data_IF_974027590760
#
_entry.id   IF_974027590760
#
_cell.length_a   1.000
_cell.length_b   1.000
_cell.length_c   1.000
_cell.angle_alpha   90.00
_cell.angle_beta   90.00
_cell.angle_gamma   90.00
#
_symmetry.space_group_name_H-M   'P 1'
#
loop_
_entity.id
_entity.type
_entity.pdbx_description
1 polymer ?
#
# COMPACT_ATOMS: atom_id res chain seq x y z
N UNK A 1 -12.01 1.94 -25.68
CA UNK A 1 -12.94 3.01 -26.49
C UNK A 1 -12.74 4.37 -25.97
N UNK A 2 -12.85 5.44 -26.14
CA UNK A 2 -12.81 6.82 -25.77
C UNK A 2 -14.27 7.08 -24.30
N UNK A 3 -14.64 6.54 -24.52
CA UNK A 3 -15.73 6.86 -24.04
C UNK A 3 -15.70 6.75 -21.99
N UNK A 4 -14.19 5.70 -21.75
CA UNK A 4 -14.21 5.71 -20.60
C UNK A 4 -13.24 6.29 -19.57
N UNK A 5 -12.67 7.59 -20.67
CA UNK A 5 -11.72 8.40 -19.80
C UNK A 5 -12.22 9.71 -19.42
N UNK A 6 -12.38 10.13 -18.04
CA UNK A 6 -13.04 10.51 -17.52
C UNK A 6 -12.30 12.11 -18.42
N UNK A 7 -13.84 13.03 -18.09
CA UNK A 7 -13.96 14.08 -18.93
C UNK A 7 -13.42 15.37 -18.19
N UNK A 8 -12.27 14.92 -16.90
CA UNK A 8 -11.84 15.98 -15.88
C UNK A 8 -11.01 15.42 -14.78
N UNK A 9 -9.93 15.93 -15.13
CA UNK A 9 -8.71 15.26 -13.63
C UNK A 9 -9.81 15.19 -12.20
N UNK A 10 -9.49 14.31 -11.85
CA UNK A 10 -9.84 14.19 -10.14
C UNK A 10 -9.39 15.53 -9.50
N UNK A 11 -9.91 16.18 -7.93
CA UNK A 11 -9.55 16.70 -7.43
C UNK A 11 -8.76 15.98 -6.54
N UNK A 12 -8.68 14.59 -6.07
CA UNK A 12 -7.51 14.37 -5.23
C UNK A 12 -7.10 13.48 -6.68
N UNK A 13 -5.87 12.87 -5.45
CA UNK A 13 -4.82 11.81 -6.19
C UNK A 13 -5.27 10.62 -6.00
N UNK A 14 -5.56 9.32 -6.84
CA UNK A 14 -5.47 8.35 -6.88
C UNK A 14 -4.30 7.58 -6.89
N UNK A 15 -4.21 6.67 -5.75
CA UNK A 15 -2.68 5.85 -5.78
C UNK A 15 -3.15 4.12 -6.55
N UNK A 16 -2.56 3.87 -7.21
CA UNK A 16 -2.45 2.22 -8.09
C UNK A 16 -1.52 1.77 -7.33
N UNK A 17 -1.32 0.58 -6.86
CA UNK A 17 0.09 -0.47 -6.62
C UNK A 17 -1.00 -1.06 -8.13
N UNK A 18 0.51 -1.34 -8.66
CA UNK A 18 0.40 -2.49 -10.04
C UNK A 18 1.23 -3.44 -9.37
N UNK A 19 0.98 -4.54 -9.48
CA UNK A 19 1.74 -6.02 -8.99
C UNK A 19 1.42 -6.93 -10.03
N UNK A 20 2.50 -8.10 -10.00
CA UNK A 20 2.14 -9.42 -10.39
C UNK A 20 2.63 -10.48 -9.13
N UNK A 21 1.03 -10.91 -9.56
CA UNK A 21 0.82 -12.76 -8.89
C UNK A 21 1.89 -13.47 -8.91
N UNK A 22 1.46 -14.39 -8.17
CA UNK A 22 1.36 -16.06 -8.20
C UNK A 22 1.87 -16.81 -9.62
N UNK A 23 0.94 -16.12 -10.54
CA UNK A 23 0.23 -16.98 -11.33
C UNK A 23 1.05 -15.95 -13.29
N UNK A 24 1.49 -14.92 -12.28
CA UNK A 24 2.72 -14.44 -13.71
C UNK A 24 1.03 -13.33 -14.30
N UNK A 25 0.48 -12.77 -13.27
CA UNK A 25 -0.56 -11.87 -13.94
C UNK A 25 -0.62 -10.69 -13.29
N UNK A 26 -0.66 -9.70 -14.27
CA UNK A 26 -1.01 -8.08 -13.48
C UNK A 26 -2.01 -8.08 -13.01
N UNK A 27 -1.81 -7.44 -12.02
CA UNK A 27 -3.02 -7.08 -11.06
C UNK A 27 -2.86 -5.59 -10.79
N UNK A 28 -4.19 -4.65 -10.29
CA UNK A 28 -4.26 -3.57 -9.72
C UNK A 28 -4.90 -3.28 -8.66
N UNK A 29 -4.52 -2.45 -7.65
CA UNK A 29 -5.42 -2.76 -6.13
C UNK A 29 -5.26 -0.68 -6.20
N UNK A 30 -6.75 -0.30 -6.12
CA UNK A 30 -6.70 1.18 -5.97
C UNK A 30 -6.19 1.07 -4.00
N UNK A 31 -4.89 2.54 -3.76
CA UNK A 31 -4.36 2.42 -2.22
C UNK A 31 -5.12 3.30 -1.60
N UNK A 32 -5.69 2.95 -0.10
CA UNK A 32 -5.56 4.31 0.56
C UNK A 32 -4.56 4.67 0.83
N UNK A 33 -4.86 6.38 1.10
CA UNK A 33 -3.74 7.09 1.48
C UNK A 33 -2.72 6.43 2.59
N UNK A 34 -3.20 5.40 3.51
CA UNK A 34 -2.46 5.32 4.68
C UNK A 34 -1.30 3.96 4.07
N UNK A 35 -1.87 2.98 3.12
CA UNK A 35 -1.51 1.83 2.16
C UNK A 35 -0.30 2.25 1.14
N UNK A 36 -0.48 3.53 0.77
CA UNK A 36 0.18 4.55 -0.15
C UNK A 36 1.52 4.92 0.88
N UNK A 37 1.45 5.55 1.98
CA UNK A 37 2.50 6.05 2.84
C UNK A 37 3.25 4.63 3.31
N UNK A 38 2.73 3.65 3.22
CA UNK A 38 2.96 2.05 4.15
C UNK A 38 4.23 1.83 3.17
N UNK A 39 3.89 1.43 1.98
CA UNK A 39 4.39 1.21 0.57
C UNK A 39 5.61 1.77 0.03
N UNK A 40 5.09 3.25 0.12
CA UNK A 40 6.24 4.30 0.01
C UNK A 40 7.49 4.14 0.60
N UNK A 41 7.41 3.90 2.33
CA UNK A 41 8.37 3.87 3.36
C UNK A 41 8.96 2.56 3.39
N UNK A 42 8.81 1.36 3.32
CA UNK A 42 8.87 0.42 2.18
C UNK A 42 10.26 0.60 1.15
N UNK A 43 9.57 0.97 -0.10
CA UNK A 43 10.60 1.13 -1.06
C UNK A 43 11.68 2.44 -0.81
N UNK A 44 12.00 3.13 -0.13
CA UNK A 44 12.79 3.72 -0.05
C UNK A 44 13.58 2.70 1.64
N UNK A 45 13.38 2.68 1.94
CA UNK A 45 14.00 1.35 2.74
C UNK A 45 14.52 -0.43 2.65
N UNK A 46 15.48 -0.81 1.93
CA UNK A 46 15.82 -1.76 0.98
C UNK A 46 15.26 -3.09 2.21
N UNK A 47 15.54 -2.88 3.28
CA UNK A 47 15.24 -3.82 3.99
C UNK A 47 14.34 -3.22 5.51
N UNK A 48 13.46 -3.23 6.31
CA UNK A 48 13.01 -2.59 7.57
C UNK A 48 12.00 -3.90 8.30
N UNK A 49 12.70 -3.75 9.37
CA UNK A 49 11.57 -5.35 10.49
C UNK A 49 10.00 -4.08 10.24
N UNK A 50 9.26 -4.82 10.62
CA UNK A 50 7.35 -4.40 10.62
C UNK A 50 7.14 -3.48 11.43
N UNK A 51 8.11 -3.63 12.84
CA UNK A 51 7.60 -2.53 13.57
C UNK A 51 8.54 -1.32 13.53
N UNK A 52 10.04 -1.19 12.93
CA UNK A 52 10.25 0.07 12.62
C UNK A 52 9.35 0.81 11.28
N UNK A 53 8.80 -0.33 10.76
CA UNK A 53 7.92 0.40 9.24
C UNK A 53 6.57 1.19 10.21
N UNK A 54 6.32 0.25 10.99
CA UNK A 54 5.04 1.06 11.86
C UNK A 54 5.40 2.49 12.65
N UNK A 55 6.14 2.35 13.23
CA UNK A 55 6.69 3.38 14.22
C UNK A 55 6.78 4.63 13.16
N UNK A 56 7.38 4.34 11.71
CA UNK A 56 7.74 5.66 11.19
C UNK A 56 6.27 6.19 10.23
N UNK A 57 5.77 5.22 10.15
CA UNK A 57 4.22 5.28 9.47
C UNK A 57 3.30 5.86 10.28
N UNK A 58 2.83 5.38 11.77
CA UNK A 58 1.82 5.66 12.54
C UNK A 58 2.22 6.97 13.35
N UNK A 59 1.10 8.16 13.50
CA UNK A 59 1.21 8.53 14.61
C UNK A 59 1.99 8.30 15.80
N UNK A 60 2.48 8.68 17.06
CA UNK A 60 3.02 8.48 18.44
C UNK A 60 1.21 8.16 18.88
N UNK A 61 0.23 9.09 18.81
CA UNK A 61 -0.99 9.31 19.44
C UNK A 61 -2.18 7.92 18.52
N UNK A 62 -1.04 7.25 17.98
CA UNK A 62 -2.26 6.23 17.50
C UNK A 62 -3.19 4.92 17.79
N UNK A 63 -4.35 4.47 18.02
CA UNK A 63 -5.61 3.82 18.54
C UNK A 63 -5.08 2.63 18.16
N UNK A 64 -5.43 1.48 18.77
CA UNK A 64 -5.50 0.12 18.58
C UNK A 64 -5.87 -0.28 17.12
N UNK A 65 -6.82 0.67 16.65
CA UNK A 65 -7.84 -0.12 15.51
C UNK A 65 -7.10 0.76 14.61
N UNK A 66 -6.36 1.75 14.39
CA UNK A 66 -5.02 2.31 13.21
C UNK A 66 -3.84 1.28 12.88
N UNK A 67 -3.52 1.22 13.96
CA UNK A 67 -2.36 0.05 14.24
C UNK A 67 -3.02 -1.78 13.86
N UNK A 68 -3.94 -1.65 13.84
CA UNK A 68 -4.62 -3.16 13.29
C UNK A 68 -4.56 -3.11 11.92
N UNK A 69 -5.43 -1.58 11.39
CA UNK A 69 -5.54 -1.41 10.36
C UNK A 69 -4.64 -1.94 9.15
N UNK A 70 -2.95 -0.82 9.72
CA UNK A 70 -1.51 -0.85 9.00
C UNK A 70 -1.49 -2.11 9.29
N UNK A 71 -1.31 -3.34 10.41
CA UNK A 71 -0.82 -4.40 10.15
C UNK A 71 -1.47 -5.43 9.24
N UNK A 72 -3.11 -5.23 9.06
CA UNK A 72 -3.75 -5.80 7.92
C UNK A 72 -3.24 -5.27 6.57
N UNK A 73 -3.16 -4.24 6.43
CA UNK A 73 -2.47 -3.76 5.20
C UNK A 73 -1.19 -4.30 4.05
N UNK A 74 -0.44 -4.66 5.55
CA UNK A 74 1.14 -5.47 5.60
C UNK A 74 1.08 -7.15 5.38
N UNK A 75 -0.28 -7.46 5.67
CA UNK A 75 -0.63 -8.93 5.76
C UNK A 75 -1.19 -9.17 4.49
N UNK A 76 -2.13 -8.34 3.67
CA UNK A 76 -2.62 -8.56 2.33
C UNK A 76 -1.27 -8.10 1.15
N UNK A 77 -0.66 -7.07 1.55
CA UNK A 77 0.71 -7.02 0.35
C UNK A 77 1.59 -8.32 0.38
N UNK A 78 1.34 -8.68 1.57
CA UNK A 78 2.51 -9.97 1.94
C UNK A 78 1.62 -11.07 1.31
N UNK A 79 0.72 -11.36 1.51
CA UNK A 79 -0.24 -12.55 0.82
C UNK A 79 -0.01 -12.31 -1.08
N UNK A 80 -0.62 -11.13 -1.36
CA UNK A 80 -0.16 -10.93 -2.90
C UNK A 80 0.83 -10.58 -3.67
N UNK A 81 2.27 -10.79 -2.75
CA UNK A 81 3.07 -10.78 -3.45
C UNK A 81 3.77 -9.21 -4.05
N UNK A 82 3.18 -8.45 -3.41
CA UNK A 82 3.84 -7.04 -3.12
C UNK A 82 4.55 -6.64 -2.02
N UNK A 83 4.83 -6.87 -1.28
CA UNK A 83 5.96 -6.96 -0.11
C UNK A 83 6.43 -8.77 0.32
N UNK A 84 7.65 -8.80 0.02
CA UNK A 84 8.13 -9.73 0.45
C UNK A 84 8.82 -9.70 1.87
N UNK A 85 8.55 -11.01 2.81
CA UNK A 85 9.29 -11.16 4.09
C UNK A 85 10.87 -12.17 3.73
N UNK A 86 11.61 -11.61 4.42
CA UNK A 86 13.13 -12.47 4.65
C UNK A 86 13.11 -12.86 5.83
#
# INVERSE_FOLDING_TARGET
SPDYLPLQAPEQPYYLVVYRDSDDQVNFIELSIMSYFLLHTLQEQQTINIADCLSKILPENSDESLESSAIEAIQQFVNKQIILIR
#
